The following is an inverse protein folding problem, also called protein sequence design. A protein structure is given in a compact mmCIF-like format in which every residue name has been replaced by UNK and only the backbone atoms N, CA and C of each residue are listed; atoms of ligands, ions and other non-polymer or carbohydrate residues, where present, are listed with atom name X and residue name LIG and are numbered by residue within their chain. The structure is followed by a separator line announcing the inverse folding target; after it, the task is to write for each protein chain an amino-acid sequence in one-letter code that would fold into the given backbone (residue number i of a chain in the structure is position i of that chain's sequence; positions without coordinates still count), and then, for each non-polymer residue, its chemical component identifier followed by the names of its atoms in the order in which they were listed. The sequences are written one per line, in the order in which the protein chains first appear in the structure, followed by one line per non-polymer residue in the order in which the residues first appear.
data_IF_937166019868
#
_entry.id   IF_937166019868
#
_cell.length_a   1.000
_cell.length_b   1.000
_cell.length_c   1.000
_cell.angle_alpha   90.00
_cell.angle_beta   90.00
_cell.angle_gamma   90.00
#
_symmetry.space_group_name_H-M   'P 1'
#
loop_
_entity.id
_entity.type
_entity.pdbx_description
1 polymer ?
#
# COMPACT_ATOMS: atom_id res chain seq x y z
N UNK A 1 -40.89 42.07 28.25
CA UNK A 1 -41.92 41.64 29.24
C UNK A 1 -42.57 40.37 28.21
N UNK A 2 -42.87 39.22 28.75
CA UNK A 2 -43.10 38.27 27.98
C UNK A 2 -44.23 38.09 27.67
N UNK A 3 -44.73 37.44 27.22
CA UNK A 3 -45.86 36.03 27.17
C UNK A 3 -46.24 35.14 26.12
N UNK A 4 -46.58 33.83 26.25
CA UNK A 4 -46.62 32.82 25.47
C UNK A 4 -47.77 32.42 24.82
N UNK A 5 -47.33 31.39 23.88
CA UNK A 5 -48.80 30.57 22.90
C UNK A 5 -49.26 31.01 22.35
N UNK A 6 -50.25 30.33 20.88
CA UNK A 6 -49.92 28.99 20.66
C UNK A 6 -49.54 28.02 19.13
N UNK A 7 -49.24 27.15 19.07
CA UNK A 7 -48.95 26.01 18.40
C UNK A 7 -50.48 25.68 17.52
N UNK A 8 -50.41 25.41 16.24
CA UNK A 8 -51.05 24.92 15.43
C UNK A 8 -49.71 23.97 14.19
N UNK A 9 -49.93 22.70 14.44
CA UNK A 9 -48.87 21.96 13.68
C UNK A 9 -49.46 21.22 12.38
N UNK A 10 -49.19 21.43 11.08
CA UNK A 10 -49.43 20.54 10.07
C UNK A 10 -48.85 19.62 9.77
N UNK A 11 -49.00 18.24 9.57
CA UNK A 11 -48.46 17.36 9.43
C UNK A 11 -47.50 17.39 8.06
N UNK A 12 -46.20 17.63 8.08
CA UNK A 12 -45.60 16.49 6.60
C UNK A 12 -45.56 14.98 6.71
N UNK A 13 -46.65 14.96 6.14
CA UNK A 13 -46.03 13.45 5.57
C UNK A 13 -44.90 12.93 5.27
N UNK A 14 -43.84 12.50 6.39
CA UNK A 14 -42.69 11.70 6.09
C UNK A 14 -42.92 10.54 5.46
N UNK A 15 -42.59 10.27 3.81
CA UNK A 15 -43.14 9.19 3.05
C UNK A 15 -41.93 8.18 3.58
N UNK A 16 -42.37 6.75 3.64
CA UNK A 16 -41.30 6.06 4.56
C UNK A 16 -40.14 6.18 3.82
N UNK A 17 -38.90 6.39 4.37
CA UNK A 17 -37.64 6.06 3.41
C UNK A 17 -37.29 4.62 3.63
N UNK A 18 -36.74 4.07 2.34
CA UNK A 18 -36.26 3.03 1.77
C UNK A 18 -35.75 1.70 2.93
N UNK A 19 -36.55 0.75 3.40
CA UNK A 19 -36.47 -0.37 4.45
C UNK A 19 -34.85 -0.49 4.95
N UNK A 20 -34.11 -0.11 6.12
CA UNK A 20 -33.06 -0.74 6.10
C UNK A 20 -32.71 -2.18 5.74
N UNK A 21 -31.86 -2.81 4.82
CA UNK A 21 -31.64 -3.82 4.20
C UNK A 21 -30.44 -4.35 5.68
N UNK A 22 -31.43 -5.16 6.51
CA UNK A 22 -30.08 -5.70 7.88
C UNK A 22 -29.27 -6.74 6.90
N UNK A 23 -28.01 -6.27 6.80
CA UNK A 23 -26.81 -6.96 7.09
C UNK A 23 -25.96 -7.13 7.82
N UNK A 24 -26.66 -8.12 8.50
CA UNK A 24 -25.75 -9.15 9.59
C UNK A 24 -24.27 -8.48 9.59
N UNK A 25 -24.05 -8.05 10.79
CA UNK A 25 -22.41 -8.29 11.34
C UNK A 25 -22.34 -9.61 11.91
N UNK A 26 -21.20 -9.94 10.93
CA UNK A 26 -20.76 -11.60 11.47
C UNK A 26 -20.15 -11.41 12.95
N UNK A 27 -20.95 -11.99 14.07
CA UNK A 27 -20.54 -12.54 15.53
C UNK A 27 -19.01 -12.42 15.62
N UNK A 28 -18.32 -12.27 17.08
CA UNK A 28 -17.18 -11.90 17.20
C UNK A 28 -16.82 -13.85 17.12
N UNK A 29 -17.67 -14.83 17.48
CA UNK A 29 -17.23 -16.28 17.08
C UNK A 29 -17.12 -17.02 15.50
N UNK A 30 -17.55 -15.67 14.63
CA UNK A 30 -17.37 -16.12 12.85
C UNK A 30 -16.37 -15.33 11.87
N UNK A 31 -15.50 -14.83 12.87
CA UNK A 31 -13.77 -14.63 12.12
C UNK A 31 -12.80 -15.69 12.37
N UNK A 32 -13.03 -16.80 13.55
CA UNK A 32 -12.00 -17.72 13.18
C UNK A 32 -12.05 -18.23 12.12
N UNK A 33 -11.43 -17.99 11.36
CA UNK A 33 -11.16 -18.36 9.68
C UNK A 33 -11.64 -20.16 10.05
N UNK A 34 -12.94 -20.55 9.39
CA UNK A 34 -12.77 -21.86 9.16
C UNK A 34 -11.67 -22.52 8.72
N UNK A 35 -10.86 -23.29 9.40
CA UNK A 35 -9.62 -24.49 9.35
C UNK A 35 -10.64 -25.13 7.97
N UNK A 36 -11.01 -24.89 7.33
CA UNK A 36 -10.95 -25.81 5.62
C UNK A 36 -9.41 -26.32 5.05
N UNK A 37 -9.51 -27.53 4.95
CA UNK A 37 -8.32 -28.40 4.92
C UNK A 37 -7.05 -27.52 4.30
N UNK A 38 -5.64 -27.47 4.37
CA UNK A 38 -4.71 -26.88 4.34
C UNK A 38 -4.78 -27.03 2.53
N UNK A 39 -5.31 -26.45 1.68
CA UNK A 39 -5.14 -26.52 0.47
C UNK A 39 -3.52 -26.62 0.21
N UNK A 40 -3.14 -27.21 -0.53
CA UNK A 40 -1.44 -27.56 -0.50
C UNK A 40 -0.86 -26.35 -1.66
N UNK A 41 0.27 -25.74 -1.16
CA UNK A 41 0.49 -24.87 -2.46
C UNK A 41 1.11 -25.67 -3.40
N UNK A 42 0.65 -24.80 -4.75
CA UNK A 42 0.71 -25.88 -5.80
C UNK A 42 2.75 -26.06 -5.76
N UNK A 43 3.06 -27.01 -6.76
CA UNK A 43 4.46 -27.48 -7.04
C UNK A 43 4.24 -26.95 -8.49
N UNK A 44 5.54 -26.92 -8.60
CA UNK A 44 6.01 -26.40 -10.12
C UNK A 44 5.25 -27.70 -11.47
N UNK A 45 4.98 -28.47 -10.93
CA UNK A 45 4.23 -29.73 -11.90
C UNK A 45 3.22 -29.18 -11.44
N UNK A 46 2.23 -28.91 -11.20
CA UNK A 46 0.47 -28.78 -10.63
C UNK A 46 0.71 -27.18 -11.26
N UNK A 47 1.56 -26.29 -11.26
CA UNK A 47 1.48 -25.39 -12.22
C UNK A 47 1.90 -24.99 -13.58
N UNK A 48 2.98 -26.17 -14.19
CA UNK A 48 3.15 -26.49 -15.42
C UNK A 48 4.34 -25.18 -15.74
N UNK A 49 5.11 -25.11 -14.46
CA UNK A 49 6.38 -23.93 -14.86
C UNK A 49 7.42 -24.77 -14.18
N UNK A 50 8.71 -23.71 -14.66
CA UNK A 50 9.67 -24.35 -14.16
C UNK A 50 10.12 -24.15 -12.67
N UNK A 51 10.98 -24.75 -12.33
CA UNK A 51 10.81 -25.56 -10.63
C UNK A 51 11.97 -23.86 -9.96
N UNK A 52 12.92 -23.91 -11.11
CA UNK A 52 14.05 -23.17 -10.60
C UNK A 52 13.00 -21.21 -10.97
N UNK A 53 12.11 -21.24 -11.60
CA UNK A 53 11.36 -20.43 -11.63
C UNK A 53 10.63 -19.77 -10.23
N UNK A 54 10.05 -21.12 -10.04
CA UNK A 54 8.88 -21.31 -8.80
C UNK A 54 9.50 -20.87 -7.23
N UNK A 55 10.83 -21.42 -7.60
CA UNK A 55 11.80 -20.89 -6.35
C UNK A 55 12.57 -19.60 -6.31
N UNK A 56 12.68 -18.74 -7.48
CA UNK A 56 13.11 -17.68 -7.27
C UNK A 56 12.21 -16.82 -6.95
N UNK A 57 10.54 -17.09 -7.28
CA UNK A 57 9.09 -16.61 -6.79
C UNK A 57 9.21 -16.50 -5.59
N UNK A 58 9.63 -17.53 -4.88
CA UNK A 58 9.25 -17.54 -3.63
C UNK A 58 10.57 -17.10 -2.83
N UNK A 59 11.59 -16.87 -3.45
CA UNK A 59 13.00 -16.25 -2.62
C UNK A 59 12.75 -14.85 -2.55
N UNK A 60 11.90 -14.21 -3.47
CA UNK A 60 11.17 -12.53 -3.80
C UNK A 60 10.08 -12.59 -3.06
N UNK A 61 10.21 -13.38 -1.99
CA UNK A 61 8.89 -13.28 -0.76
C UNK A 61 7.47 -13.82 -1.81
N UNK A 62 7.17 -14.49 -2.44
CA UNK A 62 5.91 -14.78 -3.29
C UNK A 62 5.15 -15.98 -2.89
N UNK A 63 5.78 -16.50 -1.78
CA UNK A 63 5.07 -17.46 -1.15
C UNK A 63 4.10 -16.91 -0.70
N UNK A 64 3.96 -15.33 0.04
CA UNK A 64 2.88 -14.84 0.90
C UNK A 64 2.01 -14.36 0.19
N UNK A 65 1.71 -14.83 -1.31
CA UNK A 65 0.35 -14.35 -1.81
C UNK A 65 0.32 -15.94 -2.74
N UNK A 66 0.99 -16.88 -2.77
CA UNK A 66 0.81 -18.15 -3.63
C UNK A 66 -0.70 -18.47 -3.08
N UNK A 67 -1.15 -18.94 -1.93
CA UNK A 67 -2.39 -19.26 -1.62
C UNK A 67 -3.70 -18.30 -2.12
N UNK A 68 -3.71 -17.05 -2.40
CA UNK A 68 -4.96 -16.13 -2.94
C UNK A 68 -4.89 -16.24 -4.05
N UNK A 69 -3.86 -16.47 -4.74
CA UNK A 69 -3.50 -16.94 -6.10
C UNK A 69 -4.19 -18.12 -6.74
N UNK A 70 -3.69 -18.90 -5.89
CA UNK A 70 -4.02 -20.66 -6.41
C UNK A 70 -5.59 -20.68 -5.90
N UNK A 71 -6.12 -20.04 -5.23
CA UNK A 71 -7.38 -20.30 -4.79
C UNK A 71 -8.76 -19.61 -5.94
N UNK A 72 -7.79 -18.42 -6.71
CA UNK A 72 -8.42 -17.99 -7.30
C UNK A 72 -9.29 -16.43 -6.42
N UNK A 73 -8.95 -16.48 -5.23
CA UNK A 73 -9.52 -15.37 -4.21
C UNK A 73 -9.16 -13.28 -4.90
N UNK A 74 -7.89 -14.02 -5.33
CA UNK A 74 -7.44 -12.78 -6.26
C UNK A 74 -7.19 -12.96 -7.14
N UNK A 75 -7.60 -12.37 -8.46
CA UNK A 75 -7.16 -12.46 -10.05
C UNK A 75 -6.87 -11.21 -10.43
N UNK A 76 -5.35 -11.10 -10.67
CA UNK A 76 -4.77 -10.17 -11.63
C UNK A 76 -4.48 -10.16 -12.94
N UNK A 77 -5.39 -8.48 -13.44
CA UNK A 77 -5.34 -8.17 -14.41
C UNK A 77 -3.86 -7.93 -15.34
N UNK A 78 -4.07 -8.45 -16.54
CA UNK A 78 -2.71 -8.34 -17.62
C UNK A 78 -2.54 -6.72 -17.57
N UNK A 79 -1.52 -6.49 -17.68
CA UNK A 79 -1.09 -5.00 -17.71
C UNK A 79 -0.73 -4.50 -18.72
N UNK A 80 -0.58 -5.96 -20.07
CA UNK A 80 -0.84 -5.40 -21.40
C UNK A 80 -2.23 -5.60 -21.95
N UNK A 81 -2.98 -6.17 -21.53
CA UNK A 81 -4.46 -6.11 -21.31
C UNK A 81 -5.35 -4.42 -20.96
N UNK A 82 -4.88 -4.13 -19.92
CA UNK A 82 -5.10 -2.63 -19.66
C UNK A 82 -4.85 -1.94 -20.56
N UNK A 83 -3.75 -1.90 -20.99
CA UNK A 83 -3.36 -1.12 -21.87
C UNK A 83 -4.08 -0.70 -23.13
N UNK A 84 -4.46 -1.70 -23.88
CA UNK A 84 -4.84 -2.58 -24.73
C UNK A 84 -6.18 -2.16 -24.82
N UNK A 85 -7.03 -2.07 -23.39
CA UNK A 85 -8.42 -1.28 -23.25
C UNK A 85 -9.22 -0.47 -22.94
N UNK A 86 -7.82 0.56 -22.56
CA UNK A 86 -7.33 1.82 -22.48
C UNK A 86 -7.70 2.29 -23.56
N UNK A 87 -6.31 2.05 -24.17
CA UNK A 87 -6.21 2.87 -25.63
C UNK A 87 -7.78 3.07 -26.65
N UNK A 88 -7.95 1.85 -26.55
CA UNK A 88 -9.94 1.50 -27.05
C UNK A 88 -10.63 2.42 -26.96
N UNK A 89 -10.14 3.16 -26.27
CA UNK A 89 -11.40 3.81 -24.93
C UNK A 89 -11.96 3.31 -23.98
N UNK A 90 -12.11 2.19 -23.71
CA UNK A 90 -12.96 1.23 -23.11
C UNK A 90 -12.65 1.42 -21.74
N UNK A 91 -13.82 1.41 -20.85
CA UNK A 91 -13.74 1.37 -19.44
C UNK A 91 -14.15 -0.15 -18.04
N UNK A 92 -13.40 -0.01 -17.59
CA UNK A 92 -12.77 -1.15 -16.86
C UNK A 92 -14.23 -1.88 -15.90
N UNK A 93 -14.67 -2.93 -16.26
CA UNK A 93 -15.96 -3.31 -15.93
C UNK A 93 -15.68 -4.31 -14.38
N UNK A 94 -16.42 -4.60 -13.67
CA UNK A 94 -16.46 -5.42 -12.61
C UNK A 94 -16.07 -6.97 -12.83
N UNK A 95 -15.13 -7.49 -12.37
CA UNK A 95 -14.46 -8.92 -12.19
C UNK A 95 -15.15 -9.89 -13.11
N UNK A 96 -16.50 -10.12 -12.67
CA UNK A 96 -17.31 -11.19 -13.44
C UNK A 96 -17.79 -10.65 -15.07
N UNK A 97 -17.66 -9.69 -15.24
CA UNK A 97 -17.78 -9.03 -16.52
C UNK A 97 -16.86 -9.02 -17.21
N UNK A 98 -15.15 -9.30 -16.74
CA UNK A 98 -14.65 -8.92 -17.44
C UNK A 98 -14.06 -10.68 -18.11
N UNK A 99 -13.55 -10.19 -19.76
CA UNK A 99 -13.30 -11.85 -20.56
C UNK A 99 -12.23 -12.32 -19.86
N UNK A 100 -11.56 -13.45 -19.95
CA UNK A 100 -10.73 -14.57 -19.27
C UNK A 100 -9.15 -13.88 -19.78
N UNK A 101 -9.03 -13.64 -20.63
CA UNK A 101 -8.03 -12.72 -21.35
C UNK A 101 -7.59 -11.74 -21.13
N UNK A 102 -8.30 -11.02 -19.89
CA UNK A 102 -7.67 -10.11 -19.05
C UNK A 102 -6.99 -10.05 -17.65
N UNK A 103 -7.09 -11.51 -17.76
CA UNK A 103 -6.30 -12.19 -16.04
C UNK A 103 -5.07 -12.51 -16.74
N UNK A 104 -3.86 -12.66 -15.56
CA UNK A 104 -2.93 -13.59 -15.63
C UNK A 104 -2.93 -14.69 -14.96
N UNK A 105 -2.39 -16.24 -15.17
CA UNK A 105 -2.83 -17.20 -13.97
C UNK A 105 -1.75 -16.76 -12.82
N UNK A 106 -1.26 -17.71 -12.16
CA UNK A 106 -0.47 -17.59 -11.15
C UNK A 106 1.08 -18.23 -11.67
N UNK A 107 0.73 -18.98 -12.92
CA UNK A 107 1.96 -19.60 -13.82
C UNK A 107 2.44 -18.12 -14.48
N UNK A 108 1.69 -18.17 -15.31
CA UNK A 108 2.39 -16.57 -15.42
C UNK A 108 3.52 -15.43 -14.90
N UNK A 109 2.67 -15.19 -13.60
CA UNK A 109 3.43 -14.67 -12.83
C UNK A 109 4.98 -15.16 -12.32
N UNK A 110 4.94 -16.49 -12.14
CA UNK A 110 6.02 -17.44 -11.84
C UNK A 110 6.71 -17.09 -12.80
N UNK A 111 6.57 -17.48 -14.16
CA UNK A 111 7.29 -17.71 -15.26
C UNK A 111 7.89 -16.32 -15.65
N UNK A 112 6.87 -14.81 -15.21
CA UNK A 112 7.32 -13.35 -15.35
C UNK A 112 8.46 -13.24 -14.65
N UNK A 113 8.84 -13.56 -13.72
CA UNK A 113 10.15 -13.69 -12.57
C UNK A 113 10.32 -13.47 -13.11
N UNK A 114 11.76 -12.53 -12.69
CA UNK A 114 13.20 -12.43 -13.10
C UNK A 114 13.80 -11.76 -12.02
N UNK A 115 15.57 -12.91 -12.08
CA UNK A 115 16.76 -12.66 -10.91
C UNK A 115 17.28 -11.08 -11.03
N UNK A 116 17.13 -10.62 -11.80
CA UNK A 116 17.93 -9.51 -11.91
C UNK A 116 16.87 -8.38 -11.94
N UNK A 117 15.36 -8.56 -11.87
CA UNK A 117 14.54 -7.01 -11.76
C UNK A 117 14.84 -6.69 -10.08
N UNK A 118 14.47 -8.25 -9.19
CA UNK A 118 14.86 -7.38 -7.00
C UNK A 118 13.32 -7.22 -7.20
N UNK A 119 12.07 -7.50 -7.80
CA UNK A 119 10.87 -7.56 -7.30
C UNK A 119 9.59 -8.64 -8.15
N UNK A 120 8.66 -9.06 -7.46
CA UNK A 120 7.66 -9.64 -8.28
C UNK A 120 6.80 -9.01 -8.98
N UNK A 121 6.50 -9.89 -10.37
CA UNK A 121 5.36 -8.69 -11.68
C UNK A 121 3.93 -9.01 -11.42
N UNK A 122 4.13 -8.62 -9.86
CA UNK A 122 2.67 -8.20 -9.26
C UNK A 122 2.56 -6.49 -8.87
N UNK A 123 1.98 -5.91 -9.31
CA UNK A 123 1.35 -4.49 -8.64
C UNK A 123 0.01 -4.55 -7.79
N UNK A 124 -0.52 -3.68 -6.69
CA UNK A 124 -1.64 -2.65 -6.59
C UNK A 124 -2.21 -1.88 -6.85
N UNK A 125 -3.30 -1.48 -7.26
CA UNK A 125 -3.62 -0.11 -7.60
C UNK A 125 -4.75 0.79 -6.45
N UNK A 126 -4.30 1.60 -5.59
CA UNK A 126 -5.04 2.06 -4.49
C UNK A 126 -5.66 3.56 -5.25
N UNK A 127 -6.57 3.63 -4.47
CA UNK A 127 -6.66 4.66 -5.74
C UNK A 127 -8.58 5.07 -5.15
N UNK A 128 -9.46 6.11 -5.12
CA UNK A 128 -10.55 7.28 -4.95
C UNK A 128 -11.68 6.29 -5.80
N UNK A 129 -12.88 5.91 -5.03
CA UNK A 129 -14.27 5.62 -5.98
C UNK A 129 -14.73 7.12 -6.21
N UNK A 130 -14.83 7.09 -8.00
CA UNK A 130 -15.45 8.33 -8.12
C UNK A 130 -17.05 8.66 -8.20
N UNK A 131 -17.61 7.33 -8.17
CA UNK A 131 -19.22 7.65 -7.55
C UNK A 131 -19.06 6.54 -6.95
N UNK A 132 -20.26 6.23 -6.28
CA UNK A 132 -21.26 5.04 -5.09
C UNK A 132 -21.57 3.60 -6.21
N UNK A 133 -21.59 3.35 -7.37
CA UNK A 133 -21.80 2.59 -8.65
C UNK A 133 -20.81 1.76 -8.92
N UNK A 134 -19.98 2.99 -9.80
CA UNK A 134 -18.62 2.70 -10.48
C UNK A 134 -17.41 3.27 -9.98
N UNK A 135 -15.97 2.78 -10.02
CA UNK A 135 -14.46 3.42 -9.71
C UNK A 135 -14.05 4.41 -10.40
N UNK A 136 -14.44 4.46 -11.82
CA UNK A 136 -14.12 4.96 -13.36
C UNK A 136 -14.75 5.26 -13.90
N UNK A 137 -15.92 5.74 -13.93
CA UNK A 137 -16.92 6.14 -14.82
C UNK A 137 -16.84 6.23 -16.36
N UNK A 138 -15.58 7.27 -16.25
CA UNK A 138 -15.22 7.36 -17.49
C UNK A 138 -14.14 7.16 -18.30
N UNK A 139 -13.48 5.93 -17.30
CA UNK A 139 -12.41 5.57 -18.24
C UNK A 139 -10.74 6.45 -18.21
N UNK A 140 -11.02 7.39 -17.10
CA UNK A 140 -10.00 8.06 -16.84
C UNK A 140 -8.61 8.08 -16.17
N UNK A 141 -8.90 7.27 -14.66
CA UNK A 141 -8.43 6.75 -14.51
C UNK A 141 -7.25 5.46 -14.76
N UNK A 142 -8.15 4.76 -15.76
CA UNK A 142 -7.50 3.48 -16.63
C UNK A 142 -6.72 4.08 -17.42
N UNK A 143 -6.90 5.37 -17.91
CA UNK A 143 -5.90 5.94 -19.11
C UNK A 143 -4.61 6.23 -18.90
N UNK A 144 -4.83 6.92 -17.24
CA UNK A 144 -3.43 7.35 -16.68
C UNK A 144 -2.89 6.01 -16.32
N UNK A 145 -3.49 4.89 -15.32
CA UNK A 145 -3.10 3.77 -15.28
C UNK A 145 -2.00 2.69 -16.44
N UNK A 146 -3.06 2.99 -17.40
CA UNK A 146 -2.50 2.20 -18.55
C UNK A 146 -1.23 3.09 -19.07
N UNK A 147 -0.82 4.45 -19.21
CA UNK A 147 0.19 4.96 -18.97
C UNK A 147 1.42 4.86 -18.44
N UNK A 148 0.93 4.54 -16.72
CA UNK A 148 1.99 3.74 -15.96
C UNK A 148 2.50 2.79 -16.17
N UNK A 149 1.94 1.60 -16.51
CA UNK A 149 2.22 0.16 -17.05
C UNK A 149 2.52 0.59 -18.17
N UNK A 150 2.38 0.90 -19.46
CA UNK A 150 3.20 1.00 -20.65
C UNK A 150 4.84 1.53 -20.36
N UNK A 151 5.09 2.35 -19.17
CA UNK A 151 6.54 2.89 -18.62
C UNK A 151 6.81 1.48 -17.75
N UNK A 152 6.45 1.49 -16.81
CA UNK A 152 6.57 -0.22 -16.17
C UNK A 152 7.25 -0.95 -16.94
N UNK A 153 6.38 -1.47 -18.10
CA UNK A 153 7.04 -2.71 -19.14
C UNK A 153 7.76 -2.31 -20.27
N UNK A 154 8.51 -1.16 -20.64
CA UNK A 154 9.20 -0.33 -21.29
C UNK A 154 10.57 -0.79 -20.88
N UNK A 155 11.45 -1.66 -19.93
CA UNK A 155 11.73 -2.28 -19.90
C UNK A 155 11.75 -3.88 -19.66
N UNK A 156 11.11 -4.46 -20.78
CA UNK A 156 11.17 -6.19 -20.93
C UNK A 156 12.02 -6.89 -20.24
N UNK A 157 13.16 -6.75 -20.43
CA UNK A 157 14.28 -8.05 -19.57
C UNK A 157 14.28 -7.87 -18.32
N UNK A 158 13.62 -6.75 -17.81
CA UNK A 158 13.30 -6.97 -15.59
C UNK A 158 12.13 -7.34 -15.94
N UNK A 159 10.92 -6.40 -16.39
CA UNK A 159 9.56 -6.68 -16.06
C UNK A 159 9.05 -7.20 -17.77
N UNK A 160 8.65 -8.55 -17.76
CA UNK A 160 8.47 -8.66 -19.46
C UNK A 160 6.46 -9.20 -19.20
N UNK A 161 6.36 -9.48 -18.12
CA UNK A 161 4.56 -8.76 -17.86
C UNK A 161 4.55 -8.81 -16.41
N UNK A 162 3.52 -8.01 -16.33
CA UNK A 162 2.92 -7.76 -14.84
C UNK A 162 1.01 -7.89 -14.44
N UNK A 163 1.02 -8.52 -13.36
CA UNK A 163 -0.16 -8.80 -12.88
C UNK A 163 -0.65 -7.20 -12.51
N UNK A 164 -1.71 -6.78 -12.33
CA UNK A 164 -2.61 -5.91 -11.70
C UNK A 164 -2.96 -6.10 -10.65
N UNK A 165 -3.40 -5.73 -9.63
CA UNK A 165 -4.37 -5.47 -8.72
C UNK A 165 -5.30 -4.46 -8.61
N UNK A 166 -6.48 -4.60 -9.33
CA UNK A 166 -7.53 -3.74 -8.95
C UNK A 166 -8.72 -4.17 -8.52
N UNK A 167 -9.02 -3.94 -7.14
CA UNK A 167 -9.73 -4.36 -6.28
C UNK A 167 -11.38 -5.07 -7.07
N UNK A 168 -11.74 -3.56 -7.80
CA UNK A 168 -12.99 -3.76 -8.86
C UNK A 168 -12.82 -4.93 -9.76
N UNK A 169 -12.00 -4.89 -10.77
CA UNK A 169 -11.38 -6.21 -11.86
C UNK A 169 -11.11 -7.68 -10.88
N UNK A 170 -10.29 -7.28 -9.57
CA UNK A 170 -9.80 -8.23 -9.01
C UNK A 170 -10.61 -9.27 -7.85
N UNK A 171 -11.28 -8.36 -7.10
CA UNK A 171 -12.53 -9.21 -6.23
C UNK A 171 -13.44 -9.48 -6.82
N UNK A 172 -14.41 -10.53 -6.21
CA UNK A 172 -15.72 -10.38 -6.89
C UNK A 172 -16.63 -9.44 -5.94
N UNK A 173 -17.07 -9.06 -7.07
CA UNK A 173 -18.21 -7.77 -6.97
C UNK A 173 -19.82 -8.18 -6.91
N UNK A 174 -20.58 -7.40 -6.21
CA UNK A 174 -21.90 -7.47 -6.35
C UNK A 174 -22.10 -7.12 -8.35
N UNK A 175 -22.99 -8.15 -8.73
CA UNK A 175 -22.79 -7.44 -10.14
C UNK A 175 -23.86 -6.60 -10.19
N UNK A 176 -24.96 -6.52 -9.76
CA UNK A 176 -25.99 -5.34 -9.51
C UNK A 176 -26.87 -5.41 -8.57
N UNK A 177 -26.60 -5.18 -7.43
CA UNK A 177 -26.83 -4.96 -5.90
C UNK A 177 -28.19 -4.17 -5.94
N UNK A 178 -28.13 -3.13 -6.73
CA UNK A 178 -29.30 -2.33 -6.78
C UNK A 178 -30.67 -2.90 -7.72
N UNK A 179 -30.45 -4.32 -8.28
CA UNK A 179 -31.67 -5.32 -8.85
C UNK A 179 -31.74 -6.73 -8.05
N UNK A 180 -30.67 -6.76 -6.92
CA UNK A 180 -30.75 -7.70 -6.18
C UNK A 180 -29.87 -9.34 -6.80
N UNK A 181 -29.00 -9.00 -7.59
CA UNK A 181 -27.96 -9.65 -8.07
C UNK A 181 -26.65 -9.50 -6.89
N UNK A 182 -26.90 -10.39 -6.41
CA UNK A 182 -25.34 -11.05 -5.24
C UNK A 182 -24.50 -12.05 -5.44
N UNK A 183 -23.61 -11.32 -4.83
CA UNK A 183 -22.27 -12.85 -4.90
C UNK A 183 -22.76 -14.03 -4.57
N UNK A 184 -22.46 -15.37 -5.38
CA UNK A 184 -23.11 -16.67 -4.55
C UNK A 184 -22.10 -16.66 -3.10
N UNK A 185 -22.38 -17.85 -2.65
CA UNK A 185 -21.74 -18.52 -1.51
C UNK A 185 -20.52 -18.43 -1.37
N UNK A 186 -19.89 -19.38 -2.53
CA UNK A 186 -18.41 -19.40 -2.96
C UNK A 186 -17.65 -17.91 -3.10
N UNK A 187 -18.27 -16.91 -4.04
CA UNK A 187 -17.76 -15.87 -4.66
C UNK A 187 -17.66 -14.85 -3.28
N UNK A 188 -18.58 -15.27 -2.45
CA UNK A 188 -18.19 -14.27 -0.99
C UNK A 188 -17.25 -15.25 0.06
N UNK A 189 -17.33 -16.17 -0.05
CA UNK A 189 -15.92 -16.82 0.55
C UNK A 189 -14.64 -16.63 0.19
N UNK A 190 -14.55 -16.41 -1.49
CA UNK A 190 -13.42 -16.02 -2.28
C UNK A 190 -13.21 -14.57 -1.85
N UNK A 191 -14.27 -13.54 -2.20
CA UNK A 191 -14.20 -12.30 -1.12
C UNK A 191 -13.15 -12.56 -0.67
N UNK A 192 -13.85 -13.08 1.11
CA UNK A 192 -13.50 -12.58 1.98
C UNK A 192 -11.81 -12.87 1.92
N UNK A 193 -11.30 -13.86 1.50
CA UNK A 193 -10.51 -14.48 1.43
C UNK A 193 -9.72 -13.39 0.82
N UNK A 194 -10.06 -12.73 0.00
CA UNK A 194 -9.27 -12.08 -0.89
C UNK A 194 -9.37 -10.37 -0.22
N UNK A 195 -10.20 -10.18 0.26
CA UNK A 195 -10.16 -9.04 1.30
C UNK A 195 -9.31 -9.12 2.70
N UNK A 196 -8.95 -10.60 3.11
CA UNK A 196 -8.16 -10.70 4.43
C UNK A 196 -6.92 -10.32 3.91
N UNK A 197 -6.08 -10.75 2.33
CA UNK A 197 -4.62 -10.46 1.85
C UNK A 197 -4.36 -9.14 1.63
N UNK A 198 -5.25 -8.21 1.62
CA UNK A 198 -5.10 -6.53 0.90
C UNK A 198 -3.62 -6.24 1.77
N UNK A 199 -3.52 -6.03 2.93
CA UNK A 199 -2.79 -5.88 4.09
C UNK A 199 -1.33 -6.73 3.19
N UNK A 200 -1.23 -7.74 2.85
CA UNK A 200 0.12 -8.36 2.08
C UNK A 200 0.14 -8.13 0.75
N UNK A 201 -0.51 -8.17 0.36
CA UNK A 201 -0.75 -6.90 -1.42
C UNK A 201 -0.20 -5.37 -1.46
N UNK A 202 -1.09 -4.91 -0.57
CA UNK A 202 -0.02 -3.50 0.07
C UNK A 202 0.88 -3.30 0.20
N UNK A 203 1.51 -3.93 1.41
CA UNK A 203 2.75 -3.53 1.90
C UNK A 203 4.13 -4.58 2.05
N UNK A 204 3.37 -5.67 0.86
CA UNK A 204 4.90 -6.71 -0.04
C UNK A 204 5.72 -5.58 -0.50
N UNK A 205 7.06 -6.53 0.48
CA UNK A 205 8.34 -5.34 0.27
C UNK A 205 8.34 -5.29 -1.14
N UNK A 206 8.41 -6.52 -1.99
CA UNK A 206 8.70 -6.56 -3.65
C UNK A 206 7.65 -6.48 -4.68
N UNK A 207 6.54 -6.09 -4.29
CA UNK A 207 5.48 -5.90 -5.31
C UNK A 207 5.10 -4.04 -5.80
N UNK A 208 4.29 -3.94 -6.18
CA UNK A 208 4.62 -2.30 -6.80
C UNK A 208 3.40 -2.12 -6.43
N UNK A 209 3.30 -0.84 -5.60
CA UNK A 209 2.18 -0.03 -5.43
C UNK A 209 1.80 1.35 -6.11
N UNK A 210 0.52 1.38 -7.10
CA UNK A 210 0.45 2.67 -7.97
C UNK A 210 -0.92 3.42 -6.86
N UNK A 211 -0.35 4.52 -6.67
CA UNK A 211 -1.15 5.28 -6.28
C UNK A 211 -1.77 6.49 -6.69
N UNK A 212 -3.43 6.67 -7.12
CA UNK A 212 -4.20 7.70 -7.77
C UNK A 212 -4.38 8.77 -6.67
N UNK A 213 -3.23 9.39 -6.28
CA UNK A 213 -3.37 10.37 -5.12
C UNK A 213 -4.21 11.94 -5.40
N UNK A 214 -4.04 12.34 -7.02
CA UNK A 214 -4.60 12.74 -7.37
C UNK A 214 -6.15 12.54 -8.61
N UNK A 215 -7.03 13.48 -8.69
CA UNK A 215 -7.67 12.96 -9.52
C UNK A 215 -7.86 13.07 -10.94
N UNK A 216 -8.17 12.64 -12.28
CA UNK A 216 -8.14 12.91 -13.26
C UNK A 216 -7.59 13.94 -13.99
N UNK A 217 -6.63 14.40 -15.13
CA UNK A 217 -6.54 15.94 -15.16
C UNK A 217 -7.75 16.16 -16.38
N UNK A 218 -8.32 17.72 -15.58
CA UNK A 218 -9.59 18.08 -15.96
C UNK A 218 -10.86 17.66 -15.55
N UNK A 219 -10.36 17.16 -13.88
CA UNK A 219 -11.63 16.74 -13.24
C UNK A 219 -11.78 18.18 -12.28
N UNK A 220 -12.74 18.61 -12.84
CA UNK A 220 -13.39 19.81 -11.41
C UNK A 220 -14.40 19.06 -10.50
N UNK A 221 -14.36 19.71 -9.06
CA UNK A 221 -15.26 19.60 -8.26
C UNK A 221 -16.27 19.78 -8.72
N UNK A 222 -16.84 20.87 -9.13
CA UNK A 222 -17.72 21.82 -9.89
C UNK A 222 -18.76 21.97 -10.64
N UNK A 223 -18.11 20.50 -11.92
CA UNK A 223 -18.54 19.66 -12.91
C UNK A 223 -18.81 18.17 -12.75
N UNK A 224 -18.72 17.80 -11.60
CA UNK A 224 -19.60 16.59 -10.89
C UNK A 224 -21.11 16.65 -10.53
N UNK A 225 -21.70 15.22 -10.80
CA UNK A 225 -22.76 15.21 -11.44
C UNK A 225 -23.10 14.68 -9.59
N UNK A 226 -24.14 15.25 -9.26
CA UNK A 226 -25.17 15.18 -7.67
C UNK A 226 -24.55 13.92 -7.26
N UNK A 227 -23.88 13.30 -6.04
CA UNK A 227 -23.96 12.14 -5.46
C UNK A 227 -22.32 11.75 -5.81
N UNK A 228 -21.16 12.41 -6.82
CA UNK A 228 -20.00 12.00 -6.88
C UNK A 228 -19.20 12.26 -5.74
N UNK A 229 -18.52 11.23 -5.38
CA UNK A 229 -17.70 11.31 -4.31
C UNK A 229 -16.67 12.68 -4.44
N UNK A 230 -16.67 13.35 -3.69
CA UNK A 230 -15.51 14.92 -4.23
C UNK A 230 -14.61 14.86 -2.63
N UNK A 231 -13.90 13.92 -1.59
CA UNK A 231 -13.21 13.59 -0.73
C UNK A 231 -11.91 13.23 -1.84
N UNK A 232 -11.03 14.42 -1.00
CA UNK A 232 -9.50 13.64 -1.72
C UNK A 232 -8.88 12.37 -1.42
N UNK A 233 -7.94 11.81 -1.96
CA UNK A 233 -7.45 10.69 -1.61
C UNK A 233 -7.05 10.24 -0.20
N UNK A 234 -6.23 11.25 0.52
CA UNK A 234 -6.07 10.77 1.75
C UNK A 234 -6.93 11.23 3.13
N UNK A 235 -8.45 11.72 2.63
CA UNK A 235 -9.42 11.42 3.58
C UNK A 235 -10.32 10.20 3.57
N UNK A 236 -10.01 9.68 2.99
CA UNK A 236 -10.71 8.22 2.43
C UNK A 236 -9.83 7.22 3.55
N UNK A 237 -10.54 6.37 4.39
CA UNK A 237 -9.97 5.23 5.18
C UNK A 237 -9.31 4.28 4.22
N UNK A 238 -9.92 4.19 3.48
CA UNK A 238 -9.05 2.61 2.55
C UNK A 238 -7.90 3.21 1.93
N UNK A 239 -8.66 4.79 1.10
CA UNK A 239 -7.24 5.08 0.55
C UNK A 239 -5.79 4.97 1.42
N UNK A 240 -5.79 5.75 2.45
CA UNK A 240 -5.10 6.25 3.67
C UNK A 240 -4.32 4.83 3.83
N UNK A 241 -5.07 3.66 4.33
CA UNK A 241 -4.77 2.47 4.95
C UNK A 241 -3.76 1.53 3.82
N UNK A 242 -4.45 1.98 2.24
CA UNK A 242 -3.14 1.27 1.13
C UNK A 242 -1.91 2.09 0.97
N UNK A 243 -2.21 3.28 1.62
CA UNK A 243 -0.52 4.49 1.34
C UNK A 243 -0.21 3.82 2.74
N UNK A 244 -0.61 3.67 3.80
CA UNK A 244 0.04 3.19 4.82
C UNK A 244 0.79 1.62 4.88
N UNK A 245 0.28 0.81 4.25
CA UNK A 245 0.83 -0.29 3.60
C UNK A 245 1.65 -0.30 2.50
N UNK A 246 1.58 0.49 1.76
CA UNK A 246 2.76 0.95 0.68
C UNK A 246 4.02 1.43 0.82
N UNK A 247 3.78 2.58 2.17
CA UNK A 247 4.85 3.10 3.13
C UNK A 247 5.75 2.09 4.15
N UNK A 248 5.05 0.85 4.31
CA UNK A 248 5.83 0.33 5.48
C UNK A 248 7.13 -0.08 4.99
N UNK A 249 7.76 -1.04 3.67
CA UNK A 249 8.66 -1.87 3.16
C UNK A 249 9.32 -1.80 2.30
N UNK A 250 8.62 -1.21 1.19
CA UNK A 250 8.78 -1.12 -0.39
C UNK A 250 9.89 0.14 -0.31
N UNK A 251 10.94 -0.58 -1.53
CA UNK A 251 11.44 0.59 -2.04
C UNK A 251 10.61 2.00 -2.56
N UNK A 252 11.30 3.00 -3.12
CA UNK A 252 10.56 4.04 -4.02
C UNK A 252 10.39 3.32 -5.13
N UNK A 253 11.25 3.08 -5.83
CA UNK A 253 10.82 2.17 -7.11
C UNK A 253 9.47 1.56 -7.18
N UNK A 254 8.64 1.09 -5.92
CA UNK A 254 7.74 -0.17 -5.76
C UNK A 254 6.64 0.50 -5.76
N UNK A 255 6.95 1.90 -5.14
CA UNK A 255 5.72 2.68 -4.16
C UNK A 255 5.15 4.33 -5.12
N UNK A 256 4.63 3.93 -6.24
CA UNK A 256 4.61 5.26 -6.80
C UNK A 256 3.55 6.00 -7.30
N UNK A 257 3.72 7.18 -6.98
CA UNK A 257 2.55 8.28 -6.72
C UNK A 257 2.23 8.92 -8.24
N UNK A 258 1.19 8.14 -8.78
CA UNK A 258 0.74 8.43 -10.46
C UNK A 258 -0.21 9.76 -10.50
N UNK A 259 -0.45 10.27 -9.22
CA UNK A 259 -1.25 11.67 -8.60
C UNK A 259 -0.11 12.69 -9.18
N UNK A 260 1.14 12.02 -9.14
CA UNK A 260 2.30 13.00 -9.90
C UNK A 260 2.71 13.29 -11.03
N UNK A 261 1.94 12.29 -11.82
CA UNK A 261 2.55 12.30 -13.73
C UNK A 261 1.82 13.55 -14.33
N UNK A 262 2.73 13.79 -15.17
CA UNK A 262 2.35 15.43 -16.17
C UNK A 262 1.71 14.80 -16.94
N UNK A 263 0.76 15.68 -17.10
CA UNK A 263 -0.39 16.11 -18.31
C UNK A 263 0.82 16.03 -20.00
N UNK A 264 0.45 14.82 -20.59
CA UNK A 264 1.27 14.96 -22.11
C UNK A 264 2.53 14.40 -21.89
N UNK A 265 3.28 14.47 -21.02
CA UNK A 265 4.42 13.58 -21.02
C UNK A 265 4.40 12.13 -20.85
N UNK A 266 5.48 11.51 -22.02
CA UNK A 266 5.37 10.29 -22.28
C UNK A 266 6.80 10.03 -21.41
N UNK A 267 6.65 8.72 -20.25
CA UNK A 267 6.78 7.91 -19.64
C UNK A 267 7.97 6.99 -20.10
N UNK A 268 8.70 6.74 -19.27
CA UNK A 268 10.03 5.08 -19.46
C UNK A 268 9.92 5.36 -17.98
N UNK A 269 10.45 3.86 -17.49
CA UNK A 269 10.33 3.29 -16.00
C UNK A 269 11.46 4.70 -15.15
N UNK A 270 11.98 4.82 -15.56
CA UNK A 270 13.71 5.88 -14.82
C UNK A 270 12.56 7.08 -14.79
N UNK A 271 11.95 7.69 -15.87
CA UNK A 271 10.89 9.12 -15.51
C UNK A 271 9.79 9.17 -15.27
N UNK A 272 9.40 7.57 -14.86
CA UNK A 272 8.00 7.32 -14.23
C UNK A 272 8.58 7.40 -12.54
N UNK A 273 9.27 6.97 -12.09
CA UNK A 273 9.61 6.53 -11.03
C UNK A 273 10.47 7.64 -10.42
N UNK A 274 11.37 8.48 -11.32
CA UNK A 274 11.81 9.96 -10.81
C UNK A 274 10.33 10.99 -10.23
N UNK A 275 9.19 10.76 -11.21
CA UNK A 275 8.11 11.86 -11.06
C UNK A 275 7.66 11.43 -9.90
N UNK A 276 7.40 10.08 -9.88
CA UNK A 276 6.36 9.45 -8.91
C UNK A 276 6.48 8.72 -7.34
N UNK A 277 8.09 9.54 -7.18
CA UNK A 277 8.56 9.12 -5.87
C UNK A 277 9.08 10.57 -4.98
N UNK A 278 9.54 11.67 -6.04
CA UNK A 278 9.42 13.11 -5.22
C UNK A 278 8.86 13.22 -4.30
N UNK A 279 9.19 14.41 -2.84
CA UNK A 279 8.83 14.85 -2.47
C UNK A 279 7.82 14.03 -1.72
N UNK A 280 8.62 13.46 -0.88
CA UNK A 280 7.76 12.49 0.50
C UNK A 280 6.27 12.07 -0.01
N UNK A 281 6.24 11.51 -0.85
CA UNK A 281 5.02 10.45 -0.70
C UNK A 281 4.92 9.54 -0.12
N UNK A 282 6.03 8.72 0.56
CA UNK A 282 6.05 7.78 1.19
C UNK A 282 6.06 8.31 2.55
N UNK A 283 5.18 7.81 3.28
CA UNK A 283 5.13 8.32 4.73
C UNK A 283 6.37 7.41 5.97
N UNK A 284 6.51 8.19 7.14
CA UNK A 284 7.27 6.98 8.10
C UNK A 284 6.02 5.97 8.49
N UNK A 285 6.59 4.97 8.88
CA UNK A 285 5.90 3.30 9.20
C UNK A 285 5.11 4.22 10.59
N UNK A 286 3.81 3.70 10.71
CA UNK A 286 2.83 4.02 11.55
C UNK A 286 2.75 2.82 12.83
N UNK A 287 2.89 2.67 14.26
CA UNK A 287 2.40 1.65 15.43
C UNK A 287 0.78 1.64 15.19
N UNK A 288 0.62 0.89 15.31
CA UNK A 288 -0.89 0.37 15.24
C UNK A 288 -1.88 1.41 15.95
N UNK A 289 -1.57 1.62 16.87
CA UNK A 289 -2.13 2.65 17.71
C UNK A 289 -1.99 4.40 17.71
N UNK A 290 -1.03 4.77 16.35
CA UNK A 290 -1.24 5.89 15.87
C UNK A 290 -1.80 5.75 14.89
N UNK A 291 -1.45 4.44 14.00
CA UNK A 291 -2.53 4.26 12.47
C UNK A 291 -4.17 4.48 13.15
N UNK A 292 -4.44 3.90 14.37
CA UNK A 292 -6.13 3.92 15.08
C UNK A 292 -6.24 5.17 14.58
N UNK A 293 -5.73 6.08 15.53
CA UNK A 293 -6.37 7.36 16.12
C UNK A 293 -5.98 8.09 15.22
N UNK A 294 -5.25 7.88 13.25
CA UNK A 294 -5.39 8.62 12.53
C UNK A 294 -6.90 8.67 11.59
N UNK A 295 -7.17 6.70 11.85
CA UNK A 295 -8.16 6.29 11.27
C UNK A 295 -9.74 7.22 11.49
N UNK A 296 -9.57 7.80 13.00
CA UNK A 296 -10.65 7.87 13.07
C UNK A 296 -11.30 9.38 12.64
N UNK A 297 -10.15 10.15 11.70
CA UNK A 297 -10.21 11.22 11.37
C UNK A 297 -10.52 11.37 9.68
N UNK A 298 -10.66 9.75 9.46
CA UNK A 298 -11.32 9.91 7.81
C UNK A 298 -12.52 8.68 7.45
N UNK A 299 -12.71 8.80 6.34
CA UNK A 299 -13.96 8.71 5.76
C UNK A 299 -14.37 7.19 5.12
N UNK A 300 -15.33 7.06 5.41
CA UNK A 300 -15.83 5.51 4.84
C UNK A 300 -17.29 5.92 4.17
N UNK A 301 -17.24 5.57 2.81
CA UNK A 301 -18.03 5.75 1.93
C UNK A 301 -19.47 4.97 2.07
N UNK A 302 -19.31 3.57 2.37
CA UNK A 302 -20.26 2.74 2.37
C UNK A 302 -21.06 2.54 3.69
N UNK A 303 -20.97 3.63 4.64
CA UNK A 303 -22.27 3.76 5.97
C UNK A 303 -21.95 3.14 6.92
N UNK A 304 -21.30 1.91 6.72
CA UNK A 304 -20.91 0.55 8.11
C UNK A 304 -19.48 1.51 7.91
N UNK A 305 -19.16 1.51 9.45
CA UNK A 305 -17.89 1.93 9.75
C UNK A 305 -16.81 0.83 9.77
N UNK A 306 -16.18 0.69 8.68
CA UNK A 306 -15.68 -0.72 8.28
C UNK A 306 -13.68 0.28 9.05
N UNK A 307 -14.14 0.78 9.93
CA UNK A 307 -12.76 1.20 11.10
C UNK A 307 -12.52 0.19 11.60
N UNK A 308 -12.85 -0.67 12.39
CA UNK A 308 -12.47 -1.75 13.08
C UNK A 308 -12.08 -3.31 12.61
N UNK A 309 -12.25 -2.91 11.36
CA UNK A 309 -11.70 -3.90 10.36
C UNK A 309 -10.32 -3.87 9.96
N UNK A 310 -10.35 -2.43 9.48
CA UNK A 310 -9.11 -1.68 8.98
C UNK A 310 -8.21 -1.90 9.88
N UNK A 311 -8.47 -1.43 11.20
CA UNK A 311 -7.64 -1.39 12.29
C UNK A 311 -6.89 -2.52 12.34
N UNK A 312 -7.72 -3.75 12.44
CA UNK A 312 -7.41 -4.95 12.16
C UNK A 312 -6.46 -5.48 11.57
N UNK A 313 -6.83 -4.95 10.08
CA UNK A 313 -5.79 -5.25 9.12
C UNK A 313 -4.79 -4.93 8.97
N UNK A 314 -4.80 -3.65 9.67
CA UNK A 314 -3.52 -3.20 9.52
C UNK A 314 -2.98 -3.40 10.65
N UNK A 315 -2.82 -3.92 11.80
CA UNK A 315 -2.17 -4.87 12.47
C UNK A 315 -1.37 -5.71 12.28
N UNK A 316 -2.40 -6.59 11.83
CA UNK A 316 -1.65 -7.60 10.89
C UNK A 316 -0.86 -7.78 10.33
N UNK A 317 -0.69 -6.68 9.13
CA UNK A 317 0.26 -6.38 7.94
C UNK A 317 1.03 -6.04 8.63
N UNK A 318 1.13 -5.41 9.55
CA UNK A 318 2.39 -4.20 10.40
C UNK A 318 2.97 -4.98 10.90
N UNK A 319 2.52 -6.21 12.21
CA UNK A 319 3.48 -6.90 12.11
C UNK A 319 3.83 -7.97 11.18
N UNK A 320 3.42 -8.55 10.64
CA UNK A 320 3.77 -9.76 9.61
C UNK A 320 4.67 -9.26 8.60
N UNK A 321 4.41 -8.19 7.66
CA UNK A 321 5.46 -7.64 7.23
C UNK A 321 6.79 -6.85 7.45
N UNK A 322 6.55 -5.96 8.59
CA UNK A 322 7.85 -5.23 8.93
C UNK A 322 8.10 -5.52 9.67
N UNK A 323 7.42 -6.74 10.83
CA UNK A 323 7.95 -7.58 11.58
C UNK A 323 9.36 -8.80 10.75
N UNK A 324 9.13 -8.75 9.38
CA UNK A 324 9.83 -9.84 9.04
C UNK A 324 11.22 -8.90 8.29
N UNK A 325 11.26 -7.68 7.85
CA UNK A 325 11.61 -6.81 6.98
C UNK A 325 12.85 -6.91 7.76
N UNK A 326 14.42 -7.25 7.11
CA UNK A 326 15.81 -7.16 7.14
C UNK A 326 16.71 -6.09 6.48
N UNK A 327 15.87 -5.58 5.43
CA UNK A 327 16.02 -4.59 5.06
C UNK A 327 15.15 -3.12 4.81
N UNK A 328 15.34 -1.92 5.06
CA UNK A 328 14.40 -0.54 4.78
C UNK A 328 14.79 0.32 4.28
N UNK A 329 14.58 1.02 3.30
CA UNK A 329 14.90 1.57 2.41
C UNK A 329 14.42 3.08 2.18
N UNK A 330 14.88 3.65 3.52
CA UNK A 330 14.09 5.40 3.65
C UNK A 330 14.87 6.67 3.18
N UNK A 331 15.50 6.36 1.74
CA UNK A 331 16.39 7.47 1.21
C UNK A 331 15.74 8.34 0.40
N UNK A 332 16.08 9.60 0.27
CA UNK A 332 15.67 10.01 -0.47
C UNK A 332 14.20 11.02 -0.37
N UNK A 333 13.66 10.44 0.67
CA UNK A 333 12.11 10.99 1.10
C UNK A 333 12.01 12.12 1.16
N UNK A 334 13.01 13.23 1.64
CA UNK A 334 13.02 14.35 1.95
C UNK A 334 12.38 14.34 3.22
N UNK A 335 12.31 13.65 4.53
CA UNK A 335 12.00 13.12 5.68
C UNK A 335 12.32 14.35 6.65
N UNK A 336 11.81 15.09 7.78
CA UNK A 336 12.74 16.03 8.76
C UNK A 336 12.61 14.91 10.31
N UNK A 337 13.11 15.98 10.89
CA UNK A 337 13.16 15.85 12.10
C UNK A 337 11.51 15.11 12.86
N UNK A 338 10.35 15.49 12.30
CA UNK A 338 9.19 15.13 12.62
C UNK A 338 8.64 13.38 12.40
N UNK A 339 9.61 13.26 10.83
CA UNK A 339 9.59 11.88 10.03
C UNK A 339 10.40 10.64 10.98
N UNK A 340 12.22 11.60 11.23
CA UNK A 340 12.83 10.72 12.37
C UNK A 340 11.88 10.42 13.44
N UNK A 341 11.79 11.23 14.09
CA UNK A 341 10.78 10.67 15.28
C UNK A 341 9.66 9.83 15.66
N UNK A 342 9.05 9.75 14.25
CA UNK A 342 7.90 9.24 13.93
C UNK A 342 8.49 7.36 13.52
N UNK A 343 10.14 7.19 12.99
CA UNK A 343 10.22 5.89 12.38
C UNK A 343 10.98 5.73 14.03
N UNK A 344 11.49 6.94 14.52
CA UNK A 344 12.16 6.24 15.70
C UNK A 344 11.30 5.53 16.91
N UNK A 345 10.16 6.06 17.24
CA UNK A 345 8.82 5.86 17.64
C UNK A 345 8.42 4.11 17.76
N UNK A 346 8.36 4.12 16.47
CA UNK A 346 8.34 2.47 15.61
C UNK A 346 9.64 1.60 15.92
N UNK A 347 10.99 1.89 16.07
CA UNK A 347 12.01 1.12 16.21
C UNK A 347 11.73 0.96 18.08
N UNK A 348 11.61 1.83 18.89
CA UNK A 348 11.23 1.89 20.37
C UNK A 348 10.58 0.87 20.30
N UNK A 349 9.43 0.41 19.92
CA UNK A 349 8.39 -0.30 20.35
C UNK A 349 8.95 -1.91 19.88
N UNK A 350 10.38 -1.86 19.71
CA UNK A 350 11.09 -3.52 19.23
C UNK A 350 9.76 -3.92 17.90
N UNK A 351 9.29 -3.05 16.79
CA UNK A 351 8.20 -3.25 16.06
C UNK A 351 9.65 -3.95 14.99
N UNK A 352 10.42 -3.95 14.62
CA UNK A 352 11.92 -4.64 13.74
C UNK A 352 12.66 -5.12 14.36
N UNK A 353 12.34 -6.46 14.49
CA UNK A 353 13.45 -7.48 15.55
C UNK A 353 14.33 -8.06 14.53
N UNK A 354 13.76 -8.08 13.35
CA UNK A 354 14.44 -8.62 12.32
C UNK A 354 15.68 -7.72 11.30
N UNK A 355 15.52 -6.33 12.12
CA UNK A 355 16.14 -5.25 10.91
C UNK A 355 17.77 -5.70 10.86
N UNK A 356 18.47 -5.46 9.89
CA UNK A 356 19.91 -5.28 9.64
C UNK A 356 20.71 -4.22 8.87
N UNK A 357 19.66 -3.51 7.89
CA UNK A 357 19.93 -2.16 7.56
C UNK A 357 19.28 -1.48 7.31
N UNK A 358 19.12 -0.33 7.86
CA UNK A 358 18.37 0.83 7.94
C UNK A 358 18.97 2.31 6.80
N UNK A 359 18.39 2.29 5.87
CA UNK A 359 19.19 3.57 4.90
C UNK A 359 17.88 4.98 5.46
N UNK A 360 18.95 5.61 5.43
CA UNK A 360 18.29 6.95 5.79
C UNK A 360 18.91 8.04 5.01
N UNK A 361 19.81 8.36 4.25
CA UNK A 361 20.46 9.05 3.37
C UNK A 361 19.49 9.90 2.40
N UNK A 362 20.31 11.23 2.38
CA UNK A 362 19.48 12.15 1.63
C UNK A 362 18.31 12.62 1.87
N UNK A 363 17.99 12.51 3.15
CA UNK A 363 17.09 13.33 3.71
C UNK A 363 17.27 15.09 4.40
N UNK A 364 16.82 15.19 5.25
CA UNK A 364 16.20 16.56 6.00
C UNK A 364 16.34 16.23 7.59
N UNK A 365 16.87 15.25 7.74
CA UNK A 365 16.71 14.87 9.27
C UNK A 365 17.93 15.72 9.78
N UNK A 366 17.18 16.40 11.06
CA UNK A 366 18.58 17.39 11.31
C UNK A 366 19.02 16.51 12.91
N UNK A 367 19.77 17.76 14.01
CA UNK A 367 19.86 16.80 15.13
C UNK A 367 18.77 16.67 15.97
N UNK A 368 17.67 17.09 16.29
CA UNK A 368 16.40 16.74 16.76
C UNK A 368 16.04 15.53 16.99
N UNK A 369 15.92 14.90 15.14
CA UNK A 369 15.75 13.31 14.52
C UNK A 369 16.59 12.64 14.64
N UNK A 370 18.00 12.90 14.65
CA UNK A 370 19.31 12.34 15.57
C UNK A 370 19.30 11.84 16.18
N UNK A 371 18.77 12.47 17.55
CA UNK A 371 18.69 12.75 19.08
C UNK A 371 17.10 11.30 18.89
N UNK A 372 16.24 11.79 18.64
CA UNK A 372 15.16 10.52 18.78
C UNK A 372 15.87 9.40 18.34
N UNK A 373 16.23 9.22 16.99
CA UNK A 373 16.79 7.72 16.55
C UNK A 373 17.59 6.97 17.53
N UNK A 374 18.90 7.99 18.29
CA UNK A 374 19.37 7.35 19.27
C UNK A 374 18.73 7.21 20.60
N UNK A 375 18.31 7.51 21.07
CA UNK A 375 17.06 7.63 21.98
C UNK A 375 16.39 6.09 21.35
N UNK A 376 15.90 5.76 20.94
CA UNK A 376 15.12 4.89 20.82
C UNK A 376 15.83 3.62 20.59
N UNK A 377 17.01 3.36 19.63
CA UNK A 377 17.64 2.36 19.40
C UNK A 377 18.61 2.28 20.76
N UNK A 378 18.52 3.33 22.19
CA UNK A 378 19.02 2.88 23.43
C UNK A 378 17.55 1.72 24.21
N UNK A 379 16.63 1.76 23.64
CA UNK A 379 15.70 0.87 24.14
C UNK A 379 15.89 -0.31 24.39
N UNK A 380 15.37 -1.19 25.04
CA UNK A 380 15.67 -2.76 25.08
C UNK A 380 14.24 -3.18 23.77
N UNK A 381 15.29 -4.07 22.99
CA UNK A 381 14.68 -5.10 22.01
C UNK A 381 14.08 -3.98 20.87
N UNK A 382 14.60 -2.41 20.61
CA UNK A 382 14.39 -1.58 19.30
C UNK A 382 14.97 -2.25 18.58
N UNK A 383 15.93 -2.85 17.76
CA UNK A 383 16.47 -3.52 16.82
C UNK A 383 18.03 -4.07 16.82
N UNK A 384 17.65 -5.20 17.66
CA UNK A 384 18.84 -6.24 18.11
C UNK A 384 19.62 -6.57 16.84
N UNK A 385 18.65 -6.77 15.85
CA UNK A 385 20.12 -7.57 14.50
C UNK A 385 20.35 -6.03 13.81
N UNK A 386 20.33 -4.43 13.71
CA UNK A 386 20.54 -3.49 13.07
C UNK A 386 22.39 -3.56 12.98
N UNK A 387 23.02 -3.88 11.95
CA UNK A 387 24.26 -3.92 11.60
C UNK A 387 24.80 -2.96 11.14
N UNK A 388 23.93 -2.33 10.32
CA UNK A 388 23.78 -0.59 9.39
C UNK A 388 22.97 0.01 9.58
N UNK A 389 23.29 1.46 9.57
CA UNK A 389 22.52 2.37 9.20
C UNK A 389 23.51 3.80 8.58
N UNK A 390 22.49 4.03 7.55
CA UNK A 390 23.14 5.06 6.57
C UNK A 390 22.42 6.42 6.96
N UNK A 391 23.06 7.52 7.28
CA UNK A 391 22.84 8.95 7.99
C UNK A 391 22.96 10.01 6.94
N UNK A 392 24.27 9.74 5.96
CA UNK A 392 25.09 10.52 4.93
C UNK A 392 24.04 11.41 4.42
N UNK A 393 24.29 12.72 4.29
CA UNK A 393 23.09 13.54 2.99
C UNK A 393 22.25 13.76 4.25
N UNK A 394 22.44 14.06 5.07
CA UNK A 394 21.13 14.80 6.18
C UNK A 394 21.88 16.18 6.54
N UNK A 395 20.58 16.81 7.69
CA UNK A 395 21.28 17.51 7.90
C UNK A 395 21.49 17.59 9.70
N UNK A 396 22.45 17.07 9.77
CA UNK A 396 22.64 16.52 11.48
C UNK A 396 23.86 16.96 11.81
N UNK A 397 24.28 17.97 12.81
CA UNK A 397 25.28 18.55 13.49
C UNK A 397 25.84 17.64 14.52
N UNK A 398 26.40 18.66 15.15
CA UNK A 398 27.65 17.49 16.46
C UNK A 398 26.95 17.66 17.51
N UNK A 399 25.81 17.93 17.75
CA UNK A 399 24.79 17.38 18.78
C UNK A 399 23.74 16.23 18.50
N UNK A 400 23.58 15.85 17.51
CA UNK A 400 23.21 14.76 16.67
C UNK A 400 24.05 13.83 16.85
N UNK A 401 25.55 14.02 15.89
CA UNK A 401 26.02 12.86 16.17
C UNK A 401 26.45 12.65 17.27
N UNK A 402 26.57 13.80 18.34
CA UNK A 402 27.33 13.24 20.12
C UNK A 402 26.37 12.41 20.73
N UNK A 403 24.90 12.39 20.48
CA UNK A 403 23.71 11.85 21.08
C UNK A 403 24.16 9.93 20.27
N UNK A 404 24.07 10.10 19.15
CA UNK A 404 24.12 8.90 18.44
C UNK A 404 25.02 8.11 18.85
N UNK A 405 26.64 8.75 19.50
CA UNK A 405 27.70 8.48 19.40
C UNK A 405 27.64 8.20 21.04
N UNK A 406 26.84 8.68 21.83
CA UNK A 406 26.83 8.30 23.51
C UNK A 406 26.03 7.45 23.61
N UNK A 407 24.07 6.73 22.91
CA UNK A 407 23.75 5.90 22.74
C UNK A 407 24.10 4.36 22.15
N UNK A 408 25.20 4.76 21.01
CA UNK A 408 26.15 3.38 21.12
C UNK A 408 27.26 2.61 21.94
N UNK A 409 27.88 3.85 22.39
CA UNK A 409 28.56 3.34 23.76
C UNK A 409 28.08 3.35 24.90
N UNK A 410 26.76 2.99 25.09
CA UNK A 410 25.82 2.46 25.61
C UNK A 410 25.43 1.65 25.78
N UNK A 411 25.57 0.69 24.78
CA UNK A 411 25.07 -0.39 23.89
C UNK A 411 23.90 -0.46 23.12
N UNK A 412 23.11 0.48 22.81
CA UNK A 412 22.38 0.87 21.71
C UNK A 412 22.92 0.08 20.34
N UNK A 413 22.00 -0.46 19.60
CA UNK A 413 22.10 -1.47 18.13
C UNK A 413 23.60 -2.32 18.28
N UNK A 414 23.32 -3.24 19.50
CA UNK A 414 24.68 -3.59 19.72
C UNK A 414 25.63 -4.72 18.58
N UNK A 415 24.92 -4.86 17.50
CA UNK A 415 25.36 -5.57 16.40
C UNK A 415 26.27 -4.52 14.87
N UNK A 416 25.74 -2.98 15.28
CA UNK A 416 26.00 -2.09 14.36
C UNK A 416 27.72 -1.77 14.33
N UNK A 417 28.15 -2.03 12.89
CA UNK A 417 29.15 -2.32 12.92
C UNK A 417 30.08 -0.79 12.50
N UNK A 418 30.50 0.20 13.58
CA UNK A 418 31.69 1.08 13.40
C UNK A 418 31.78 1.23 11.46
N UNK A 419 31.40 1.93 10.77
CA UNK A 419 32.25 2.09 9.29
C UNK A 419 33.30 2.99 9.61
N UNK A 420 34.59 2.00 9.11
CA UNK A 420 35.79 2.79 8.83
C UNK A 420 35.72 4.31 7.85
N UNK A 421 35.93 5.21 8.78
CA UNK A 421 35.80 6.38 7.88
C UNK A 421 36.92 6.29 6.66
N UNK A 422 36.29 7.36 5.68
CA UNK A 422 37.65 7.08 4.13
C UNK A 422 38.62 7.62 5.18
N UNK A 423 39.88 7.59 5.03
CA UNK A 423 41.06 7.79 4.79
C UNK A 423 41.03 9.12 4.91
N UNK A 424 41.73 10.03 5.20
CA UNK A 424 41.67 11.30 5.79
C UNK A 424 42.45 12.17 4.65
N UNK A 425 41.55 12.96 4.19
CA UNK A 425 41.94 14.28 3.37
C UNK A 425 40.52 15.06 3.07
N UNK A 426 40.85 16.16 4.09
CA UNK A 426 39.92 17.05 4.34
C UNK A 426 39.01 17.18 5.09
N UNK A 427 38.81 18.47 6.41
CA UNK A 427 37.32 18.24 7.07
C UNK A 427 36.51 19.28 6.38
N UNK A 428 35.43 18.23 6.19
CA UNK A 428 33.85 18.87 6.11
C UNK A 428 33.19 18.54 7.06
N UNK A 429 32.73 19.88 7.63
CA UNK A 429 32.04 19.67 8.75
C UNK A 429 30.65 19.00 8.11
N UNK A 430 30.24 17.99 7.90
CA UNK A 430 29.47 16.56 7.86
C UNK A 430 29.73 15.53 6.91
N UNK A 431 29.52 15.25 8.51
CA UNK A 431 30.05 13.65 8.09
C UNK A 431 29.36 12.42 9.20
N UNK A 432 28.36 12.67 9.75
CA UNK A 432 27.77 11.51 10.01
C UNK A 432 26.67 11.12 8.64
#
# INVERSE_FOLDING_TARGET
MGCFSSRVEAPTEELPGPPAVERDAPTPAETAAPTQPADAIPSATDLGVDEEKLELWRKLGGGDLERVLASGAVAVLDAQWLISHAEAGGVLSHRQALPKEAFLSFADLVEATNKYAGWLPVGALSYPWLTKDHPDPRGANLSRVARALKALLSRPNLTPRLGVFWDFGSLHQHPDPANGDMRTEEQNALFKQGLGCLGTLYSHQNTFVLRLTSFPDGHKAEDQAEGTNVAKYFDRGWCATENAWASLTKVGALSLDLGKMRAGKEYDFDSLTLDCTQEGGRCPPLLASAFAAELEKKSFTNGKDDKPLVKRLYEVAFKEQFGKATELVYDSLGWGDAEAAQLAAVLASGAAPRLEILYLEGNKIGDEGCKALAAALGKEGAAPRLERLWLHGNQIGDEGCKALAAALKEGAAPSLKARDAPLATRPSPAQC
#
